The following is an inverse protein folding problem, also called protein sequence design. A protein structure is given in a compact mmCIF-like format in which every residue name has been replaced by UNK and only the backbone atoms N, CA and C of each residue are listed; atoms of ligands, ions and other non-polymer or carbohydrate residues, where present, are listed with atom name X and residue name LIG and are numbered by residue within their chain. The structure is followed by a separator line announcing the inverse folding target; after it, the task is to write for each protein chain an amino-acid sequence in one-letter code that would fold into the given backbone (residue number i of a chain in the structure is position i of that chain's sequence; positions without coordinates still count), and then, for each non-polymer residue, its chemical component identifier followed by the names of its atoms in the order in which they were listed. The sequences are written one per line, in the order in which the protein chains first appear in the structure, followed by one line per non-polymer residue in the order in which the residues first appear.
data_IF_855663353652
#
_entry.id   IF_855663353652
#
_cell.length_a   1.000
_cell.length_b   1.000
_cell.length_c   1.000
_cell.angle_alpha   90.00
_cell.angle_beta   90.00
_cell.angle_gamma   90.00
#
_symmetry.space_group_name_H-M   'P 1'
#
loop_
_entity.id
_entity.type
_entity.pdbx_description
1 polymer ?
#
# COMPACT_ATOMS: atom_id res chain seq x y z
N UNK A 1 61.87 -76.17 16.25
CA UNK A 1 60.56 -77.29 16.81
C UNK A 1 60.28 -76.83 17.81
N UNK A 2 58.84 -76.29 17.85
CA UNK A 2 57.39 -76.67 17.62
C UNK A 2 56.59 -76.92 19.27
N UNK A 3 55.85 -75.77 19.65
CA UNK A 3 54.88 -75.89 20.51
C UNK A 3 54.52 -74.24 21.13
N UNK A 4 53.82 -73.06 20.31
CA UNK A 4 52.24 -73.92 19.90
C UNK A 4 51.39 -73.57 20.96
N UNK A 5 50.79 -72.63 21.63
CA UNK A 5 49.92 -72.04 22.65
C UNK A 5 49.84 -70.53 23.53
N UNK A 6 48.28 -70.28 22.66
CA UNK A 6 47.46 -69.65 23.01
C UNK A 6 47.78 -67.77 22.81
N UNK A 7 47.25 -67.20 21.90
CA UNK A 7 46.74 -65.97 22.38
C UNK A 7 46.50 -65.63 21.07
N UNK A 8 45.14 -65.92 20.88
CA UNK A 8 44.61 -65.38 19.41
C UNK A 8 43.47 -66.17 19.07
N UNK A 9 42.39 -65.91 20.09
CA UNK A 9 40.80 -66.92 20.17
C UNK A 9 40.01 -66.16 20.96
N UNK A 10 40.06 -64.67 21.25
CA UNK A 10 39.33 -63.95 22.08
C UNK A 10 38.78 -62.60 21.34
N UNK A 11 38.59 -62.36 19.93
CA UNK A 11 38.57 -61.20 19.36
C UNK A 11 37.26 -61.86 18.25
N UNK A 12 36.19 -62.69 18.50
CA UNK A 12 35.74 -63.62 17.93
C UNK A 12 34.33 -64.40 18.51
N UNK A 13 33.80 -63.12 18.64
CA UNK A 13 32.27 -63.00 19.50
C UNK A 13 31.57 -61.46 19.06
N UNK A 14 30.63 -61.40 18.59
CA UNK A 14 30.05 -60.09 18.44
C UNK A 14 30.50 -59.35 17.12
N UNK A 15 30.69 -59.82 16.13
CA UNK A 15 30.29 -59.14 14.59
C UNK A 15 29.01 -59.96 14.30
N UNK A 16 27.69 -59.33 14.85
CA UNK A 16 26.48 -59.71 14.20
C UNK A 16 26.36 -60.17 12.74
N UNK A 17 26.74 -60.58 11.55
CA UNK A 17 26.82 -61.01 10.18
C UNK A 17 25.96 -59.71 9.51
N UNK A 18 26.22 -58.38 9.34
CA UNK A 18 26.03 -57.46 8.91
C UNK A 18 25.96 -57.64 7.15
N UNK A 19 24.58 -58.65 6.95
CA UNK A 19 24.81 -58.31 5.57
C UNK A 19 25.10 -57.59 4.65
N UNK A 20 26.37 -57.32 3.89
CA UNK A 20 26.17 -55.90 3.20
C UNK A 20 25.21 -55.55 2.58
N UNK A 21 25.25 -54.05 2.06
CA UNK A 21 23.97 -53.38 1.88
C UNK A 21 23.52 -54.03 0.06
N UNK A 22 24.91 -54.57 -0.76
CA UNK A 22 24.71 -55.28 -1.84
C UNK A 22 23.92 -56.27 -2.19
N UNK A 23 23.79 -57.39 -0.63
CA UNK A 23 23.75 -58.14 -0.77
C UNK A 23 21.88 -58.36 -0.14
N UNK A 24 21.52 -57.48 0.37
CA UNK A 24 20.60 -57.20 0.69
C UNK A 24 19.66 -56.60 -0.11
N UNK A 25 20.59 -55.56 -1.23
CA UNK A 25 19.97 -55.03 -2.20
C UNK A 25 19.19 -56.31 -3.29
N UNK A 26 20.33 -57.26 -3.56
CA UNK A 26 20.07 -58.99 -4.51
C UNK A 26 18.53 -59.66 -3.90
N UNK A 27 18.45 -59.79 -2.52
CA UNK A 27 17.25 -60.19 -1.82
C UNK A 27 16.21 -59.62 -2.33
N UNK A 28 16.52 -58.58 -1.85
CA UNK A 28 14.84 -57.36 -2.18
C UNK A 28 14.60 -57.42 -3.93
N UNK A 29 15.64 -57.36 -4.80
CA UNK A 29 15.06 -58.20 -6.16
C UNK A 29 14.55 -59.08 -6.06
N UNK A 30 15.04 -60.22 -5.30
CA UNK A 30 14.27 -61.01 -5.43
C UNK A 30 13.36 -62.14 -5.19
N UNK A 31 12.68 -61.34 -3.89
CA UNK A 31 11.75 -60.91 -3.73
C UNK A 31 10.32 -61.11 -4.06
N UNK A 32 10.69 -59.09 -4.32
CA UNK A 32 9.84 -58.61 -5.43
C UNK A 32 9.42 -59.39 -7.05
N UNK A 33 10.25 -60.45 -7.36
CA UNK A 33 10.92 -61.04 -8.72
C UNK A 33 9.55 -61.96 -8.51
N UNK A 34 9.40 -62.47 -7.03
CA UNK A 34 8.91 -63.68 -6.41
C UNK A 34 7.21 -63.05 -5.74
N UNK A 35 6.93 -62.30 -6.23
CA UNK A 35 5.66 -61.33 -6.01
C UNK A 35 4.99 -61.72 -4.79
N UNK A 36 6.02 -62.29 -3.28
CA UNK A 36 5.64 -62.64 -1.90
C UNK A 36 5.94 -61.56 -1.61
N UNK A 37 4.28 -61.01 -1.41
CA UNK A 37 4.57 -59.70 -0.42
C UNK A 37 4.42 -59.76 1.19
N UNK A 38 3.73 -61.03 1.44
CA UNK A 38 3.77 -60.97 2.79
C UNK A 38 5.57 -61.03 3.59
N UNK A 39 6.36 -61.81 2.71
CA UNK A 39 7.53 -61.76 3.45
C UNK A 39 8.52 -60.36 2.96
N UNK A 40 7.92 -60.33 1.88
CA UNK A 40 8.65 -59.17 1.80
C UNK A 40 8.58 -57.79 2.83
N UNK A 41 7.14 -57.77 3.27
CA UNK A 41 6.92 -56.71 4.29
C UNK A 41 7.43 -57.32 5.40
N UNK A 42 7.69 -57.76 5.91
CA UNK A 42 8.00 -59.00 7.07
C UNK A 42 9.42 -58.57 7.37
N UNK A 43 10.44 -58.97 6.00
CA UNK A 43 11.67 -58.50 5.97
C UNK A 43 12.37 -56.72 6.15
N UNK A 44 10.91 -56.61 5.74
CA UNK A 44 11.79 -54.74 5.42
C UNK A 44 11.27 -54.34 7.35
N UNK A 45 10.34 -55.40 7.41
CA UNK A 45 9.64 -54.66 8.82
C UNK A 45 10.98 -54.77 10.13
N UNK A 46 11.64 -56.19 10.11
CA UNK A 46 12.52 -56.89 10.97
C UNK A 46 13.93 -56.64 10.40
N UNK A 47 14.25 -55.88 9.11
CA UNK A 47 15.78 -55.83 9.16
C UNK A 47 15.81 -54.41 9.33
N UNK A 48 16.85 -53.45 9.86
CA UNK A 48 17.24 -52.48 10.70
C UNK A 48 17.54 -52.05 9.34
N UNK A 49 17.14 -50.35 9.38
CA UNK A 49 17.27 -49.37 8.52
C UNK A 49 19.24 -49.75 8.00
N UNK A 50 20.28 -49.52 8.52
CA UNK A 50 21.41 -49.81 8.74
C UNK A 50 21.87 -51.03 7.48
N UNK A 51 21.57 -51.92 7.32
CA UNK A 51 21.30 -52.98 6.33
C UNK A 51 21.15 -52.84 5.29
N UNK A 52 20.43 -52.41 4.55
CA UNK A 52 20.12 -52.04 3.12
C UNK A 52 19.68 -50.52 2.95
N UNK A 53 20.79 -50.26 0.95
CA UNK A 53 20.78 -49.26 0.17
C UNK A 53 19.25 -48.76 0.06
N UNK A 54 19.18 -47.50 0.75
CA UNK A 54 17.55 -47.11 0.83
C UNK A 54 17.09 -46.74 -0.25
N UNK A 55 18.10 -46.68 -1.28
CA UNK A 55 18.00 -45.69 -2.96
C UNK A 55 17.25 -46.42 -3.34
N UNK A 56 18.42 -47.94 -3.60
CA UNK A 56 18.04 -48.95 -4.72
C UNK A 56 16.70 -49.44 -3.83
N UNK A 57 16.53 -49.94 -2.52
CA UNK A 57 15.33 -50.50 -2.10
C UNK A 57 13.96 -49.45 -2.31
N UNK A 58 13.76 -48.59 -2.36
CA UNK A 58 12.87 -47.75 -2.76
C UNK A 58 12.42 -48.09 -4.64
N UNK A 59 13.60 -47.74 -5.29
CA UNK A 59 13.37 -47.97 -6.69
C UNK A 59 13.28 -48.94 -6.91
N UNK A 60 13.37 -50.33 -6.25
CA UNK A 60 13.48 -51.60 -6.73
C UNK A 60 12.00 -52.04 -6.49
N UNK A 61 11.17 -51.44 -5.33
CA UNK A 61 10.16 -51.48 -4.75
C UNK A 61 8.76 -50.58 -5.87
N UNK A 62 9.38 -49.34 -6.19
CA UNK A 62 8.72 -48.71 -7.44
C UNK A 62 8.89 -49.97 -8.76
N UNK A 63 9.71 -49.53 -8.97
CA UNK A 63 9.67 -50.43 -10.32
C UNK A 63 9.08 -52.20 -10.34
N UNK A 64 8.66 -52.53 -9.10
CA UNK A 64 7.56 -53.88 -9.46
C UNK A 64 6.18 -53.28 -8.81
N UNK A 65 6.07 -52.37 -8.48
CA UNK A 65 4.85 -51.38 -8.48
C UNK A 65 4.44 -51.65 -7.17
N UNK A 66 5.23 -51.74 -5.93
CA UNK A 66 4.73 -52.21 -4.54
C UNK A 66 4.89 -50.32 -4.03
N UNK A 67 4.55 -49.39 -4.23
CA UNK A 67 4.63 -48.21 -4.19
C UNK A 67 3.76 -48.16 -2.68
N UNK A 68 3.28 -48.96 -2.00
CA UNK A 68 2.63 -48.36 -0.76
C UNK A 68 3.84 -48.67 0.53
N UNK A 69 4.40 -50.10 -0.24
CA UNK A 69 5.72 -50.45 0.52
C UNK A 69 6.35 -49.53 0.61
N UNK A 70 7.14 -49.18 -0.85
CA UNK A 70 8.12 -48.00 -1.38
C UNK A 70 7.74 -46.72 -0.36
N UNK A 71 6.73 -45.99 0.12
CA UNK A 71 6.30 -44.86 0.50
C UNK A 71 6.54 -45.52 2.38
N UNK A 72 6.12 -46.04 2.77
CA UNK A 72 5.72 -46.88 4.04
C UNK A 72 7.64 -47.30 4.66
N UNK A 73 8.44 -47.42 3.94
CA UNK A 73 9.96 -47.77 3.97
C UNK A 73 10.80 -45.91 3.19
N UNK A 74 10.36 -45.37 2.72
CA UNK A 74 10.43 -43.80 3.07
C UNK A 74 10.43 -43.09 3.72
N UNK A 75 9.25 -43.15 4.66
CA UNK A 75 8.86 -42.43 5.72
C UNK A 75 9.53 -42.55 6.74
N UNK A 76 10.10 -44.59 7.40
CA UNK A 76 10.75 -45.34 7.99
C UNK A 76 12.36 -44.84 8.11
N UNK A 77 12.71 -44.70 7.04
CA UNK A 77 14.26 -44.34 6.86
C UNK A 77 14.63 -42.34 6.60
N UNK A 78 13.29 -41.99 7.17
CA UNK A 78 13.48 -40.09 6.99
C UNK A 78 13.58 -39.98 5.66
N UNK A 79 13.42 -40.71 4.67
CA UNK A 79 13.49 -39.90 2.88
C UNK A 79 12.02 -39.59 2.75
N UNK A 80 12.25 -38.29 3.60
CA UNK A 80 10.62 -37.79 3.55
C UNK A 80 9.79 -37.10 1.82
N UNK A 81 11.23 -36.73 0.63
CA UNK A 81 11.63 -36.47 -0.42
C UNK A 81 10.56 -37.24 -1.37
N UNK A 82 11.34 -38.14 -1.07
CA UNK A 82 10.75 -40.13 -1.43
C UNK A 82 9.40 -40.06 -1.45
N UNK A 83 9.07 -40.27 0.01
CA UNK A 83 7.73 -40.75 0.29
C UNK A 83 6.77 -39.43 -0.44
N UNK A 84 6.88 -38.18 -0.29
CA UNK A 84 6.18 -37.20 -0.80
C UNK A 84 6.07 -37.30 -1.98
N UNK A 85 7.00 -37.91 -2.92
CA UNK A 85 7.17 -37.98 -4.10
C UNK A 85 5.81 -39.37 -5.21
N UNK A 86 6.48 -40.11 -4.34
CA UNK A 86 5.64 -41.45 -4.36
C UNK A 86 3.87 -41.13 -4.11
N UNK A 87 4.00 -40.40 -2.47
CA UNK A 87 2.44 -39.97 -2.30
C UNK A 87 2.01 -39.66 -3.25
N UNK A 88 2.03 -37.99 -3.51
CA UNK A 88 1.36 -37.33 -5.04
C UNK A 88 1.23 -38.11 -6.26
N UNK A 89 2.14 -38.86 -6.84
CA UNK A 89 2.28 -39.51 -7.82
C UNK A 89 1.53 -40.45 -7.74
N UNK A 90 1.29 -41.43 -6.85
CA UNK A 90 1.15 -43.06 -7.24
C UNK A 90 -0.30 -43.44 -6.48
N UNK A 91 -0.34 -42.19 -5.09
CA UNK A 91 -1.79 -42.09 -4.66
C UNK A 91 -2.36 -40.79 -4.77
N UNK A 92 -2.39 -40.08 -5.07
CA UNK A 92 -2.73 -38.72 -5.22
C UNK A 92 -3.81 -38.12 -3.59
N UNK A 93 -2.69 -38.91 -2.12
CA UNK A 93 -3.45 -38.27 -1.27
C UNK A 93 -2.57 -37.29 -0.45
N UNK A 94 -3.10 -35.88 -1.25
CA UNK A 94 -2.42 -35.00 -0.74
C UNK A 94 -2.68 -34.29 0.36
N UNK A 95 -3.75 -34.74 1.08
CA UNK A 95 -3.83 -34.21 2.52
C UNK A 95 -3.54 -34.70 3.29
N UNK A 96 -3.19 -36.40 3.31
CA UNK A 96 -2.56 -36.91 4.34
C UNK A 96 -1.27 -36.71 4.39
N UNK A 97 -0.77 -36.82 3.43
CA UNK A 97 1.12 -36.09 2.93
C UNK A 97 1.16 -34.46 3.40
N UNK A 98 0.19 -33.75 3.59
CA UNK A 98 0.18 -32.10 4.05
C UNK A 98 0.63 -32.31 5.16
N UNK A 99 -0.63 -32.97 6.15
CA UNK A 99 -0.63 -33.87 7.63
C UNK A 99 0.55 -34.22 8.23
N UNK A 100 1.10 -35.38 7.44
CA UNK A 100 2.30 -35.27 7.74
C UNK A 100 3.37 -34.47 7.66
N UNK A 101 3.35 -34.13 6.60
CA UNK A 101 4.73 -32.92 7.30
C UNK A 101 4.55 -31.71 7.61
N UNK A 102 2.90 -31.57 8.19
CA UNK A 102 2.88 -30.42 9.55
C UNK A 102 3.22 -31.13 10.54
N UNK A 103 3.54 -32.64 10.36
CA UNK A 103 3.66 -33.55 12.26
C UNK A 103 5.26 -33.10 11.86
N UNK A 104 6.07 -32.99 11.26
CA UNK A 104 7.55 -32.60 11.03
C UNK A 104 7.70 -31.48 11.46
N UNK A 105 9.02 -31.32 12.29
CA UNK A 105 9.77 -29.86 12.76
C UNK A 105 9.92 -29.15 11.09
N UNK A 106 9.27 -27.95 11.75
CA UNK A 106 9.40 -26.42 10.61
C UNK A 106 10.37 -26.71 10.03
N UNK A 107 11.95 -26.99 10.66
CA UNK A 107 12.80 -26.88 9.73
C UNK A 107 13.35 -27.92 8.72
N UNK A 108 12.46 -29.09 8.86
CA UNK A 108 12.32 -30.07 7.62
C UNK A 108 11.28 -30.13 6.80
N UNK A 109 10.59 -29.87 7.40
CA UNK A 109 9.09 -29.36 6.65
C UNK A 109 9.51 -28.67 5.27
N UNK A 110 10.08 -27.43 5.90
CA UNK A 110 10.63 -26.19 5.02
C UNK A 110 11.50 -26.72 4.11
N UNK A 111 12.57 -27.56 4.66
CA UNK A 111 13.54 -28.08 3.40
C UNK A 111 12.67 -28.80 2.18
N UNK A 112 12.08 -29.60 2.67
CA UNK A 112 11.11 -30.53 1.69
C UNK A 112 10.27 -29.72 0.61
N UNK A 113 9.94 -28.40 1.36
CA UNK A 113 8.99 -27.41 0.73
C UNK A 113 9.73 -26.96 -0.32
N UNK A 114 11.62 -26.65 0.18
CA UNK A 114 12.15 -26.05 -0.91
C UNK A 114 12.10 -26.81 -2.59
N UNK A 115 12.02 -28.07 -1.61
CA UNK A 115 12.74 -29.22 -2.95
C UNK A 115 11.64 -29.58 -3.85
N UNK A 116 10.36 -29.74 -2.84
CA UNK A 116 9.10 -30.48 -3.78
C UNK A 116 7.70 -29.82 -3.68
N UNK A 117 7.64 -28.44 -3.21
CA UNK A 117 6.94 -27.04 -3.28
C UNK A 117 6.27 -27.30 -4.54
N UNK A 118 7.00 -26.87 -5.44
CA UNK A 118 6.00 -26.73 -6.80
C UNK A 118 5.38 -28.13 -6.83
N UNK A 119 5.77 -29.38 -7.08
CA UNK A 119 4.87 -30.69 -7.23
C UNK A 119 3.43 -30.39 -5.81
N UNK A 120 4.05 -30.14 -4.49
CA UNK A 120 3.14 -29.84 -3.71
C UNK A 120 1.87 -28.81 -4.37
N UNK A 121 2.10 -27.50 -4.73
CA UNK A 121 1.56 -26.54 -5.30
C UNK A 121 0.65 -26.94 -6.87
N UNK A 122 1.23 -27.73 -7.22
CA UNK A 122 0.17 -28.18 -8.40
C UNK A 122 -1.04 -29.45 -8.34
N UNK A 123 -0.77 -29.88 -7.19
CA UNK A 123 -1.57 -30.51 -6.84
C UNK A 123 -2.05 -30.48 -6.06
N UNK A 124 -2.22 -29.36 -5.04
CA UNK A 124 -2.86 -29.49 -3.72
C UNK A 124 -2.68 -27.86 -2.90
N UNK A 125 -2.60 -27.05 -3.71
CA UNK A 125 -2.30 -25.46 -3.38
C UNK A 125 -2.81 -24.93 -2.00
N UNK A 126 -3.85 -25.57 -2.26
CA UNK A 126 -4.26 -24.64 -0.58
C UNK A 126 -4.31 -25.37 0.58
N UNK A 127 -3.68 -26.46 0.52
CA UNK A 127 -3.00 -27.46 2.17
C UNK A 127 -1.55 -27.13 1.78
N UNK A 128 -0.99 -26.75 0.79
CA UNK A 128 0.57 -26.09 0.93
C UNK A 128 1.00 -24.58 1.47
N UNK A 129 -0.46 -24.28 0.89
CA UNK A 129 -0.52 -22.72 1.39
C UNK A 129 -0.06 -22.24 3.15
N UNK A 130 -1.26 -23.49 3.73
CA UNK A 130 -1.78 -23.53 4.41
C UNK A 130 -0.34 -24.14 5.49
N UNK A 131 0.58 -24.93 5.03
CA UNK A 131 1.79 -25.87 5.74
C UNK A 131 3.04 -24.19 5.22
N UNK A 132 3.12 -23.47 4.58
CA UNK A 132 4.13 -22.37 3.99
C UNK A 132 3.74 -21.81 4.94
N UNK A 133 2.57 -21.80 5.40
CA UNK A 133 2.22 -20.44 6.55
C UNK A 133 2.69 -21.22 7.88
N UNK A 134 2.25 -22.47 8.01
CA UNK A 134 2.64 -23.25 9.02
C UNK A 134 4.62 -23.44 9.48
N UNK A 135 5.21 -23.02 8.15
CA UNK A 135 6.70 -23.50 8.40
C UNK A 135 7.31 -21.52 8.70
N UNK A 136 6.24 -20.80 8.37
CA UNK A 136 6.41 -19.43 8.31
C UNK A 136 6.31 -18.85 9.48
N UNK A 137 5.12 -19.27 10.03
CA UNK A 137 4.48 -18.47 11.29
C UNK A 137 5.45 -18.63 12.47
N UNK A 138 5.11 -17.57 13.85
CA UNK A 138 7.00 -17.27 14.60
C UNK A 138 7.94 -18.17 14.55
N UNK A 139 8.68 -17.18 13.47
CA UNK A 139 10.44 -17.58 13.16
C UNK A 139 10.94 -16.68 14.32
N UNK A 140 10.79 -17.73 15.65
CA UNK A 140 12.08 -16.77 16.93
C UNK A 140 13.22 -16.57 16.36
N UNK A 141 13.97 -15.37 16.57
CA UNK A 141 15.46 -15.51 16.37
C UNK A 141 16.56 -16.61 15.70
N UNK A 142 16.15 -17.68 16.86
CA UNK A 142 16.76 -19.30 16.97
C UNK A 142 16.39 -20.12 15.62
N UNK A 143 15.40 -19.56 14.48
CA UNK A 143 14.48 -20.45 13.37
C UNK A 143 15.42 -20.77 12.58
N UNK A 144 16.25 -22.21 12.49
CA UNK A 144 17.03 -23.14 11.75
C UNK A 144 16.01 -23.71 10.38
N UNK A 145 14.85 -23.03 9.82
CA UNK A 145 13.99 -23.24 8.89
C UNK A 145 14.36 -22.01 8.15
N UNK A 146 13.84 -22.43 6.84
CA UNK A 146 14.11 -21.87 5.32
C UNK A 146 13.16 -20.41 5.59
N UNK A 147 13.54 -19.37 4.77
CA UNK A 147 12.74 -17.68 4.86
C UNK A 147 11.90 -18.13 4.25
N UNK A 148 10.80 -17.09 4.35
CA UNK A 148 9.92 -16.46 2.87
C UNK A 148 10.31 -16.01 1.92
N UNK A 149 11.89 -15.40 1.73
CA UNK A 149 12.22 -15.24 0.79
C UNK A 149 12.43 -16.39 -0.06
N UNK A 150 13.24 -17.52 0.42
CA UNK A 150 13.67 -18.73 -0.05
C UNK A 150 12.49 -19.59 -0.41
N UNK A 151 11.36 -19.45 0.30
CA UNK A 151 10.42 -20.09 -0.08
C UNK A 151 9.40 -19.16 -1.33
N UNK A 152 9.25 -18.19 -1.69
CA UNK A 152 8.79 -17.72 -2.61
C UNK A 152 8.16 -18.22 -3.95
N UNK A 153 10.12 -18.98 -4.58
CA UNK A 153 10.57 -19.51 -5.68
C UNK A 153 9.29 -20.47 -5.51
N UNK A 154 8.59 -21.27 -4.98
CA UNK A 154 7.48 -22.38 -5.00
C UNK A 154 6.19 -21.85 -5.74
N UNK A 155 6.27 -20.50 -5.59
CA UNK A 155 5.48 -19.92 -5.99
C UNK A 155 5.03 -19.44 -7.64
N UNK A 156 6.48 -19.36 -8.28
CA UNK A 156 6.82 -18.90 -9.77
C UNK A 156 5.75 -19.32 -10.41
N UNK A 157 5.23 -20.68 -10.81
CA UNK A 157 4.59 -21.03 -12.11
C UNK A 157 2.88 -20.62 -11.61
N UNK A 158 2.67 -19.92 -10.68
CA UNK A 158 1.26 -19.99 -10.46
C UNK A 158 1.20 -18.60 -9.16
N UNK A 159 1.02 -17.18 -9.51
CA UNK A 159 0.71 -16.02 -9.18
C UNK A 159 -0.33 -15.96 -8.66
N UNK A 160 -1.50 -16.45 -9.06
CA UNK A 160 -2.63 -16.43 -8.40
C UNK A 160 -2.65 -16.90 -6.65
N UNK A 161 -1.90 -17.69 -6.76
CA UNK A 161 -1.80 -18.71 -5.38
C UNK A 161 -0.54 -17.99 -4.75
N UNK A 162 0.56 -17.23 -5.10
CA UNK A 162 1.25 -16.01 -4.48
C UNK A 162 0.55 -15.17 -3.45
N UNK A 163 -0.86 -14.96 -4.26
CA UNK A 163 -1.56 -13.67 -3.93
C UNK A 163 -2.33 -14.39 -2.61
N UNK A 164 -2.87 -15.21 -2.75
CA UNK A 164 -3.67 -15.94 -1.71
C UNK A 164 -2.94 -16.05 -0.22
N UNK A 165 -1.95 -16.77 -0.82
CA UNK A 165 -0.97 -16.38 0.46
C UNK A 165 -0.20 -15.28 1.38
N UNK A 166 0.11 -14.11 0.27
CA UNK A 166 0.54 -13.00 1.02
C UNK A 166 -1.01 -12.27 1.75
N UNK A 167 -1.87 -12.78 0.85
CA UNK A 167 -2.97 -12.33 1.71
C UNK A 167 -3.53 -12.92 3.01
N UNK A 168 -3.01 -14.25 2.45
CA UNK A 168 -3.12 -15.09 4.47
C UNK A 168 -2.20 -14.73 5.42
N UNK A 169 -1.04 -13.92 5.16
CA UNK A 169 -0.07 -13.71 5.53
C UNK A 169 -0.39 -12.36 6.06
N UNK A 170 -0.64 -11.21 5.17
CA UNK A 170 -0.18 -9.56 5.39
C UNK A 170 -1.69 -9.30 6.25
N UNK A 171 -2.56 -9.98 5.87
CA UNK A 171 -3.97 -9.39 5.87
C UNK A 171 -4.97 -10.06 6.85
N UNK A 172 -4.39 -11.12 7.20
CA UNK A 172 -4.83 -12.23 8.33
C UNK A 172 -4.34 -11.81 9.74
N UNK A 173 -5.41 -12.07 10.83
CA UNK A 173 -4.71 -11.31 12.16
C UNK A 173 -4.22 -12.31 12.94
N UNK A 174 -4.10 -13.63 12.28
CA UNK A 174 -3.40 -14.65 13.07
C UNK A 174 -1.86 -15.01 12.98
N UNK A 175 -1.33 -14.01 11.76
CA UNK A 175 0.21 -14.49 11.68
C UNK A 175 0.87 -13.27 12.10
N UNK A 176 2.10 -13.75 12.97
CA UNK A 176 2.96 -12.88 13.86
C UNK A 176 4.09 -13.00 12.70
N UNK A 177 4.69 -12.21 11.77
CA UNK A 177 5.29 -12.33 11.02
C UNK A 177 5.79 -10.25 11.65
N UNK A 178 7.29 -10.49 11.38
CA UNK A 178 7.90 -9.14 12.17
C UNK A 178 7.62 -8.47 11.13
N UNK A 179 7.14 -7.09 11.53
CA UNK A 179 6.76 -5.51 10.79
C UNK A 179 7.64 -5.59 9.56
N UNK A 180 9.32 -5.58 9.78
CA UNK A 180 10.08 -5.37 8.82
C UNK A 180 9.68 -6.04 7.55
N UNK A 181 9.74 -7.85 7.82
CA UNK A 181 9.38 -8.81 6.57
C UNK A 181 8.12 -8.25 6.17
N UNK A 182 7.36 -8.15 6.74
CA UNK A 182 5.90 -7.88 6.20
C UNK A 182 5.92 -6.85 5.42
N UNK A 183 6.89 -5.43 5.72
CA UNK A 183 6.72 -4.48 4.86
C UNK A 183 7.93 -4.84 3.56
N UNK A 184 8.73 -5.83 3.44
CA UNK A 184 9.04 -6.05 2.46
C UNK A 184 8.56 -6.66 1.31
N UNK A 185 7.47 -7.13 2.02
CA UNK A 185 6.14 -8.02 1.08
C UNK A 185 5.48 -7.41 0.53
N UNK A 186 4.88 -6.18 1.08
CA UNK A 186 3.82 -5.40 1.16
C UNK A 186 3.71 -4.91 -1.08
N UNK A 187 4.98 -4.41 -1.29
CA UNK A 187 4.75 -4.55 -2.99
C UNK A 187 4.55 -5.10 -4.05
N UNK A 188 5.02 -6.47 -3.66
CA UNK A 188 4.89 -8.13 -4.20
C UNK A 188 3.05 -7.76 -4.11
N UNK A 189 2.82 -8.00 -2.61
CA UNK A 189 1.29 -8.18 -2.71
C UNK A 189 0.55 -7.01 -3.67
N UNK A 190 0.80 -5.76 -3.29
CA UNK A 190 -0.15 -4.37 -3.39
C UNK A 190 -0.13 -4.60 -5.84
N UNK A 191 1.48 -4.94 -5.89
CA UNK A 191 1.17 -5.20 -7.01
C UNK A 191 -0.01 -6.43 -7.78
N UNK A 192 0.32 -7.78 -7.33
CA UNK A 192 -0.68 -8.88 -7.22
C UNK A 192 -1.84 -8.26 -7.30
N UNK A 193 -2.31 -7.50 -6.25
CA UNK A 193 -3.76 -7.46 -6.27
C UNK A 193 -4.32 -5.96 -6.79
N UNK A 194 -3.50 -5.12 -6.99
CA UNK A 194 -4.23 -4.14 -8.33
C UNK A 194 -4.21 -4.34 -9.66
N UNK A 195 -3.30 -5.78 -10.01
CA UNK A 195 -3.39 -6.57 -11.17
C UNK A 195 -4.61 -6.93 -11.32
N UNK A 196 -4.75 -7.86 -10.27
CA UNK A 196 -6.30 -8.62 -10.08
C UNK A 196 -7.94 -7.62 -9.76
N UNK A 197 -7.71 -6.38 -9.60
CA UNK A 197 -8.77 -5.58 -9.69
C UNK A 197 -8.53 -4.85 -11.08
N UNK A 198 -7.47 -4.79 -12.20
CA UNK A 198 -7.59 -4.48 -13.58
C UNK A 198 -8.24 -5.31 -14.12
N UNK A 199 -8.20 -6.80 -14.13
CA UNK A 199 -8.66 -7.88 -14.63
C UNK A 199 -10.33 -7.89 -14.15
N UNK A 200 -10.50 -7.73 -12.89
CA UNK A 200 -11.55 -8.17 -12.30
C UNK A 200 -12.54 -8.18 -13.23
N UNK A 201 -13.54 -8.49 -13.73
CA UNK A 201 -15.28 -8.27 -14.63
C UNK A 201 -16.01 -7.88 -13.65
N UNK A 202 -15.93 -8.52 -12.46
CA UNK A 202 -17.33 -8.97 -11.70
C UNK A 202 -16.85 -7.64 -10.53
N UNK A 203 -17.91 -6.87 -10.61
CA UNK A 203 -18.37 -5.55 -9.89
C UNK A 203 -17.61 -6.07 -8.05
N UNK A 204 -18.17 -7.10 -7.89
CA UNK A 204 -18.44 -7.23 -6.42
C UNK A 204 -16.94 -8.07 -5.73
N UNK A 205 -16.58 -8.55 -6.94
CA UNK A 205 -14.57 -9.19 -6.51
C UNK A 205 -14.00 -7.69 -6.47
N UNK A 206 -13.78 -6.27 -7.64
CA UNK A 206 -13.32 -5.40 -7.56
C UNK A 206 -13.33 -4.97 -6.31
N UNK A 207 -14.99 -4.69 -5.97
CA UNK A 207 -14.82 -4.21 -4.85
C UNK A 207 -14.43 -5.25 -3.23
N UNK A 208 -14.08 -6.13 -3.09
CA UNK A 208 -13.63 -6.39 -2.59
C UNK A 208 -11.85 -6.65 -1.88
N UNK A 209 -11.01 -6.38 -3.57
CA UNK A 209 -10.13 -6.09 -3.61
C UNK A 209 -9.64 -5.15 -3.35
N UNK A 210 -10.49 -4.24 -4.28
CA UNK A 210 -10.31 -2.55 -3.18
C UNK A 210 -9.84 -2.26 -2.32
N UNK A 211 -10.97 -2.85 -1.46
CA UNK A 211 -11.18 -2.99 0.03
C UNK A 211 -10.25 -3.35 0.72
N UNK A 212 -9.42 -4.35 0.59
CA UNK A 212 -8.28 -5.07 0.49
C UNK A 212 -6.91 -4.50 0.37
N UNK A 213 -7.24 -3.77 -0.69
CA UNK A 213 -5.72 -2.82 -0.89
C UNK A 213 -5.60 -1.40 -0.33
N UNK A 214 -6.74 -1.08 -0.32
CA UNK A 214 -6.95 0.01 0.92
C UNK A 214 -6.40 -0.18 2.24
N UNK A 215 -6.88 -1.08 3.04
CA UNK A 215 -6.45 -1.75 3.99
C UNK A 215 -4.81 -2.65 4.33
N UNK A 216 -4.43 -2.64 3.10
CA UNK A 216 -3.10 -3.05 2.98
C UNK A 216 -2.02 -1.90 3.05
N UNK A 217 -2.99 -0.69 2.63
CA UNK A 217 -2.05 0.15 2.33
C UNK A 217 -2.43 1.41 3.88
N UNK A 218 -2.89 1.24 4.67
CA UNK A 218 -3.34 1.76 5.92
C UNK A 218 -2.40 1.08 7.13
N UNK A 219 -2.58 -0.25 6.80
CA UNK A 219 -1.05 -1.35 7.77
C UNK A 219 -0.08 -0.57 7.62
N UNK A 220 0.83 -0.39 6.62
CA UNK A 220 1.84 0.26 6.22
C UNK A 220 2.13 1.62 5.83
N UNK A 221 1.80 2.21 6.37
CA UNK A 221 2.18 3.96 5.53
C UNK A 221 3.03 4.45 5.78
N UNK A 222 4.52 2.96 5.46
CA UNK A 222 5.50 3.82 5.21
C UNK A 222 5.86 5.10 3.78
N UNK A 223 6.86 5.78 4.40
CA UNK A 223 7.06 6.70 2.78
C UNK A 223 7.48 6.01 1.84
N UNK A 224 8.63 4.84 1.70
CA UNK A 224 8.64 3.82 0.53
C UNK A 224 7.90 3.34 0.12
N UNK A 225 6.42 2.83 0.62
CA UNK A 225 5.38 1.64 0.66
C UNK A 225 4.49 3.08 0.04
N UNK A 226 4.16 3.71 0.46
CA UNK A 226 3.33 4.98 -0.47
C UNK A 226 3.90 5.14 -1.48
N UNK A 227 5.02 5.63 -1.62
CA UNK A 227 5.76 5.88 -3.15
C UNK A 227 5.70 4.57 -4.47
N UNK A 228 6.08 3.87 -3.71
CA UNK A 228 5.71 2.02 -4.54
C UNK A 228 3.78 2.02 -4.77
N UNK A 229 2.84 2.64 -3.97
CA UNK A 229 1.75 2.84 -4.12
C UNK A 229 1.44 3.70 -5.48
N UNK A 230 1.95 5.04 -5.35
CA UNK A 230 1.50 5.79 -6.23
C UNK A 230 2.00 4.90 -7.74
N UNK A 231 3.43 4.45 -7.61
CA UNK A 231 3.84 4.29 -9.02
C UNK A 231 2.41 2.73 -9.81
N UNK A 232 2.56 1.62 -8.64
CA UNK A 232 1.68 1.03 -9.09
C UNK A 232 0.18 0.94 -8.86
N UNK A 233 -0.15 2.04 -8.49
CA UNK A 233 -1.69 2.60 -8.72
C UNK A 233 -1.91 3.67 -10.06
N UNK A 234 -0.96 4.16 -10.73
CA UNK A 234 -0.70 5.06 -11.18
C UNK A 234 -0.76 3.92 -12.74
N UNK A 235 0.64 3.19 -13.01
CA UNK A 235 0.64 1.89 -13.61
C UNK A 235 -0.62 1.09 -14.50
N UNK A 236 -1.80 0.93 -13.33
CA UNK A 236 -2.55 -0.28 -13.64
C UNK A 236 -4.00 0.39 -13.51
N UNK A 237 -4.07 2.14 -13.38
CA UNK A 237 -5.36 2.48 -13.48
C UNK A 237 -6.11 2.45 -11.68
N UNK A 238 -5.27 2.51 -10.58
CA UNK A 238 -6.23 2.59 -9.35
C UNK A 238 -6.67 3.35 -8.60
N UNK A 239 -7.30 4.36 -8.95
CA UNK A 239 -7.70 6.11 -8.50
C UNK A 239 -7.51 6.08 -7.13
N UNK A 240 -8.27 5.10 -6.28
CA UNK A 240 -8.51 5.07 -5.10
C UNK A 240 -6.90 5.43 -3.88
N UNK A 241 -6.27 4.40 -4.09
CA UNK A 241 -5.10 4.38 -3.21
C UNK A 241 -3.92 5.40 -4.37
N UNK A 242 -4.11 5.65 -5.47
CA UNK A 242 -3.24 6.77 -6.19
C UNK A 242 -3.78 7.81 -4.95
N UNK A 243 -4.78 8.35 -4.90
CA UNK A 243 -5.48 9.76 -4.24
C UNK A 243 -4.70 9.79 -2.95
N UNK A 244 -5.18 8.49 -2.14
CA UNK A 244 -4.97 7.74 -0.65
C UNK A 244 -2.83 8.09 -0.69
N UNK A 245 -2.15 7.71 -1.58
CA UNK A 245 -0.75 7.83 -1.33
C UNK A 245 -0.40 9.42 -1.65
N UNK A 246 -0.86 10.19 -2.92
CA UNK A 246 -0.64 11.35 -2.95
C UNK A 246 -0.63 11.94 -1.90
N UNK A 247 -2.13 12.37 -1.27
CA UNK A 247 -2.76 12.72 -0.07
C UNK A 247 -1.44 12.69 1.39
N UNK A 248 -1.00 11.43 1.40
CA UNK A 248 -0.25 11.20 2.53
C UNK A 248 1.04 11.72 2.34
N UNK A 249 1.49 11.30 0.74
CA UNK A 249 3.19 12.13 0.61
C UNK A 249 2.89 13.71 0.33
N UNK A 250 1.73 14.16 0.58
CA UNK A 250 1.58 15.18 0.11
C UNK A 250 2.58 16.04 -0.99
N UNK A 251 1.87 15.36 -1.77
CA UNK A 251 2.40 15.65 -3.40
C UNK A 251 1.05 16.05 -4.38
N UNK A 252 0.51 17.14 -3.69
CA UNK A 252 -0.14 18.08 -4.52
C UNK A 252 -0.14 18.27 -5.63
N UNK A 253 1.27 18.21 -6.16
CA UNK A 253 1.08 18.45 -7.74
C UNK A 253 0.80 17.90 -8.82
N UNK A 254 0.84 16.29 -8.25
CA UNK A 254 0.54 15.23 -8.73
C UNK A 254 -0.66 14.47 -9.44
N UNK A 255 -1.38 15.14 -7.93
CA UNK A 255 -2.56 15.01 -7.50
C UNK A 255 -3.95 16.25 -8.77
N UNK A 256 -3.03 16.94 -9.15
CA UNK A 256 -3.56 18.62 -9.97
C UNK A 256 -3.15 18.17 -11.65
N UNK A 257 -2.18 17.14 -11.56
CA UNK A 257 -1.82 16.97 -13.27
C UNK A 257 -2.38 15.91 -13.42
N UNK A 258 -2.97 14.63 -12.65
CA UNK A 258 -4.08 13.54 -12.70
C UNK A 258 -5.10 14.59 -13.15
N UNK A 259 -5.89 15.04 -12.16
CA UNK A 259 -7.17 15.72 -12.62
C UNK A 259 -7.14 16.14 -13.24
N UNK A 260 -6.45 17.31 -14.19
CA UNK A 260 -6.26 17.89 -15.60
C UNK A 260 -6.27 16.85 -16.72
N UNK A 261 -5.68 15.81 -16.49
CA UNK A 261 -5.47 14.91 -17.73
C UNK A 261 -6.44 14.00 -17.48
N UNK A 262 -7.70 13.84 -16.22
CA UNK A 262 -8.39 12.99 -16.54
C UNK A 262 -9.96 14.15 -16.51
N UNK A 263 -9.77 15.41 -16.28
CA UNK A 263 -10.66 15.92 -16.48
C UNK A 263 -12.25 16.27 -15.02
N UNK A 264 -11.61 15.59 -14.29
CA UNK A 264 -12.68 15.59 -13.55
C UNK A 264 -12.69 16.70 -12.20
N UNK A 265 -13.43 17.90 -12.38
CA UNK A 265 -13.68 19.08 -11.66
C UNK A 265 -13.89 18.94 -10.69
N UNK A 266 -14.94 17.71 -9.85
CA UNK A 266 -15.43 17.50 -8.39
C UNK A 266 -14.32 16.49 -7.67
N UNK A 267 -13.29 16.04 -8.05
CA UNK A 267 -12.40 14.87 -7.65
C UNK A 267 -11.18 16.63 -7.45
N UNK A 268 -10.94 17.44 -8.15
CA UNK A 268 -10.11 18.47 -8.07
C UNK A 268 -10.58 19.23 -6.84
N UNK A 269 -12.05 19.59 -6.52
CA UNK A 269 -12.47 20.24 -5.97
C UNK A 269 -11.98 19.91 -3.97
N UNK A 270 -11.97 18.60 -4.29
CA UNK A 270 -12.06 17.65 -2.95
C UNK A 270 -10.50 17.88 -2.54
N UNK A 271 -10.00 17.85 -3.53
CA UNK A 271 -8.38 17.79 -3.56
C UNK A 271 -8.01 19.07 -2.58
N UNK A 272 -8.44 20.46 -3.47
CA UNK A 272 -8.43 22.11 -2.76
C UNK A 272 -8.85 22.01 -1.87
N UNK A 273 -10.07 21.70 -1.37
CA UNK A 273 -10.57 21.96 -0.12
C UNK A 273 -9.68 21.25 1.19
N UNK A 274 -9.24 19.72 0.89
CA UNK A 274 -8.14 18.50 1.66
C UNK A 274 -7.16 19.19 2.23
N UNK A 275 -6.36 20.03 1.06
CA UNK A 275 -5.10 20.74 0.99
C UNK A 275 -4.43 21.99 1.44
N UNK A 276 -5.76 22.36 1.93
CA UNK A 276 -5.68 23.99 2.65
C UNK A 276 -5.29 25.63 1.61
N UNK A 277 -5.09 26.18 2.26
CA UNK A 277 -4.66 27.41 1.87
C UNK A 277 -4.07 27.94 0.60
N UNK A 278 -3.47 27.01 0.19
CA UNK A 278 -2.51 26.86 -0.59
C UNK A 278 -2.77 27.48 -2.10
N UNK A 279 -2.68 29.05 -2.35
CA UNK A 279 -2.67 30.15 -3.05
C UNK A 279 -2.63 29.39 -4.72
N UNK A 280 -1.62 28.96 -4.91
CA UNK A 280 -0.81 28.31 -6.06
C UNK A 280 -1.65 26.93 -6.70
N UNK A 281 -2.60 26.52 -5.94
CA UNK A 281 -2.92 25.58 -6.11
C UNK A 281 -4.40 26.04 -6.59
N UNK A 282 -5.43 26.90 -5.96
CA UNK A 282 -6.48 27.45 -6.25
C UNK A 282 -6.39 27.92 -7.64
N UNK A 283 -4.98 29.09 -7.83
CA UNK A 283 -5.03 29.55 -9.41
C UNK A 283 -4.87 28.58 -10.40
N UNK A 284 -4.07 27.49 -9.97
CA UNK A 284 -3.96 26.19 -11.12
C UNK A 284 -4.98 25.68 -11.07
N UNK A 285 -5.95 25.60 -10.27
CA UNK A 285 -7.35 25.17 -10.37
C UNK A 285 -8.56 25.98 -11.28
N UNK A 286 -8.79 26.92 -10.69
CA UNK A 286 -9.43 27.92 -11.58
C UNK A 286 -8.93 28.40 -12.89
N UNK A 287 -7.72 28.00 -13.30
CA UNK A 287 -7.38 28.25 -14.51
C UNK A 287 -7.35 26.96 -15.48
N UNK A 288 -7.91 25.85 -14.46
CA UNK A 288 -7.63 24.67 -15.62
C UNK A 288 -9.35 24.52 -15.51
N UNK A 289 -10.05 25.14 -14.53
CA UNK A 289 -11.70 25.21 -14.69
C UNK A 289 -12.38 25.94 -15.99
N UNK A 290 -11.01 27.33 -15.98
CA UNK A 290 -11.45 28.35 -17.07
C UNK A 290 -10.84 27.84 -18.48
N UNK A 291 -10.19 27.18 -18.30
CA UNK A 291 -9.59 27.01 -19.64
C UNK A 291 -10.87 25.86 -20.62
N UNK A 292 -10.53 26.08 -21.90
CA UNK A 292 -11.74 25.10 -22.42
C UNK A 292 -11.10 23.24 -22.76
N UNK A 293 -9.93 23.65 -22.25
CA UNK A 293 -9.50 21.91 -22.37
C UNK A 293 -10.81 20.88 -21.27
N UNK A 294 -11.38 21.75 -20.03
CA UNK A 294 -12.02 21.14 -18.90
C UNK A 294 -13.18 20.71 -19.57
N UNK A 295 -13.91 20.17 -21.07
CA UNK A 295 -14.92 19.76 -21.47
C UNK A 295 -15.81 20.42 -21.46
N UNK A 296 -15.95 21.84 -20.41
CA UNK A 296 -17.68 22.30 -20.91
C UNK A 296 -18.52 21.82 -19.10
N UNK A 297 -19.00 22.73 -18.96
CA UNK A 297 -20.34 22.44 -17.91
C UNK A 297 -19.66 22.78 -16.66
N UNK A 298 -18.37 23.03 -15.73
CA UNK A 298 -18.14 23.19 -14.69
C UNK A 298 -18.50 24.58 -13.77
N UNK A 299 -19.72 24.86 -14.11
CA UNK A 299 -19.97 26.23 -13.70
C UNK A 299 -20.32 26.21 -11.58
N UNK A 300 -20.76 24.64 -11.47
CA UNK A 300 -21.39 24.98 -9.87
C UNK A 300 -19.92 24.92 -9.23
N UNK A 301 -18.90 23.70 -10.07
CA UNK A 301 -17.54 23.95 -9.61
C UNK A 301 -17.02 25.18 -9.42
N UNK A 302 -17.03 25.77 -10.52
CA UNK A 302 -16.73 27.26 -10.44
C UNK A 302 -17.05 28.08 -9.18
N UNK A 303 -18.12 28.25 -9.25
CA UNK A 303 -18.92 28.84 -7.83
C UNK A 303 -18.71 28.41 -6.53
N UNK A 304 -18.26 27.52 -6.49
CA UNK A 304 -17.73 26.72 -5.43
C UNK A 304 -16.10 27.14 -5.15
N UNK A 305 -15.52 26.97 -5.82
CA UNK A 305 -14.03 27.93 -5.95
C UNK A 305 -13.82 29.36 -5.77
N UNK A 306 -15.10 29.87 -6.48
CA UNK A 306 -15.14 31.35 -5.59
C UNK A 306 -15.77 31.85 -4.53
N UNK A 307 -16.61 30.73 -3.57
CA UNK A 307 -17.13 30.97 -2.80
C UNK A 307 -15.92 30.41 -1.99
N UNK A 308 -15.25 29.26 -1.99
CA UNK A 308 -13.93 28.86 -0.93
C UNK A 308 -12.60 30.73 -1.18
N UNK A 309 -12.71 30.66 -2.25
CA UNK A 309 -11.31 32.26 -2.28
C UNK A 309 -12.34 33.42 -1.56
N UNK A 310 -13.37 33.41 -1.43
CA UNK A 310 -14.02 34.44 -0.88
C UNK A 310 -13.95 34.23 1.09
N UNK A 311 -14.21 32.96 1.28
CA UNK A 311 -14.49 32.38 2.36
C UNK A 311 -13.17 32.96 3.23
N UNK A 312 -12.36 32.30 2.38
CA UNK A 312 -10.14 32.12 2.66
C UNK A 312 -9.36 33.24 2.82
N UNK A 313 -9.92 34.38 1.77
CA UNK A 313 -9.16 35.38 1.12
C UNK A 313 -7.59 35.00 0.43
N UNK A 314 -8.34 33.85 -0.38
CA UNK A 314 -7.12 33.32 -0.96
C UNK A 314 -6.68 34.34 -2.12
N UNK A 315 -6.77 34.62 -3.11
CA UNK A 315 -6.21 35.48 -4.08
C UNK A 315 -7.09 36.77 -4.70
N UNK A 316 -6.24 37.50 -4.99
CA UNK A 316 -6.02 38.54 -5.63
C UNK A 316 -7.32 39.15 -6.36
N UNK A 317 -8.69 40.16 -6.61
CA UNK A 317 -9.36 40.08 -7.62
C UNK A 317 -8.91 39.96 -8.56
N UNK A 318 -7.72 40.78 -9.00
CA UNK A 318 -7.32 41.11 -10.44
C UNK A 318 -6.92 39.67 -10.72
N UNK A 319 -6.42 38.66 -10.13
CA UNK A 319 -5.77 37.35 -10.46
C UNK A 319 -6.86 36.44 -10.99
N UNK A 320 -8.16 36.53 -10.14
CA UNK A 320 -9.05 35.59 -10.73
C UNK A 320 -9.82 36.32 -12.00
N UNK A 321 -10.25 37.67 -11.98
CA UNK A 321 -10.35 38.11 -13.31
C UNK A 321 -9.19 37.72 -14.54
N UNK A 322 -8.17 37.82 -14.30
CA UNK A 322 -7.25 37.33 -15.77
C UNK A 322 -7.37 35.84 -15.61
N UNK A 323 -8.00 35.19 -14.95
CA UNK A 323 -7.90 33.53 -14.97
C UNK A 323 -9.22 33.57 -15.55
N UNK A 324 -10.15 34.31 -15.29
CA UNK A 324 -11.25 33.95 -15.73
C UNK A 324 -12.24 34.55 -17.55
N UNK A 325 -11.08 35.22 -17.53
CA UNK A 325 -10.72 35.98 -19.02
C UNK A 325 -10.44 35.05 -20.05
N UNK A 326 -9.75 34.22 -19.79
CA UNK A 326 -9.12 33.27 -20.29
C UNK A 326 -10.19 32.17 -20.86
N UNK A 327 -11.23 32.28 -19.82
CA UNK A 327 -12.36 31.05 -20.51
C UNK A 327 -13.80 31.59 -21.41
N UNK A 328 -14.23 31.21 -22.54
CA UNK A 328 -15.22 31.59 -23.27
C UNK A 328 -16.21 31.05 -22.79
N UNK A 329 -16.81 30.25 -21.82
CA UNK A 329 -18.02 29.34 -21.11
C UNK A 329 -18.50 30.57 -19.69
N UNK A 330 -17.92 31.37 -19.39
CA UNK A 330 -18.19 32.33 -17.86
C UNK A 330 -18.79 33.56 -18.48
N UNK A 331 -20.15 33.57 -18.09
CA UNK A 331 -20.26 34.88 -18.55
C UNK A 331 -20.38 35.82 -17.25
N UNK A 332 -19.98 37.09 -17.31
CA UNK A 332 -19.44 38.31 -16.37
C UNK A 332 -21.03 38.05 -15.20
N UNK A 333 -22.07 37.47 -15.90
CA UNK A 333 -23.42 37.10 -15.27
C UNK A 333 -23.02 36.64 -13.42
N UNK A 334 -22.59 35.21 -14.25
CA UNK A 334 -22.20 34.29 -13.38
C UNK A 334 -20.75 34.57 -11.74
N UNK A 335 -20.08 35.46 -12.51
CA UNK A 335 -19.40 36.03 -11.50
C UNK A 335 -19.81 37.40 -10.66
N UNK A 336 -20.86 37.89 -10.82
CA UNK A 336 -20.99 38.92 -10.46
C UNK A 336 -21.21 38.82 -8.89
N UNK A 337 -22.10 37.91 -8.59
CA UNK A 337 -22.02 37.66 -6.94
C UNK A 337 -20.79 37.72 -6.22
N UNK A 338 -19.97 37.13 -6.59
CA UNK A 338 -18.57 37.17 -6.26
C UNK A 338 -17.89 39.10 -6.10
N UNK A 339 -18.32 39.17 -7.61
CA UNK A 339 -17.55 41.06 -7.51
C UNK A 339 -18.47 41.50 -6.53
N UNK A 340 -20.01 41.36 -6.13
CA UNK A 340 -20.60 42.23 -5.55
C UNK A 340 -19.84 42.12 -3.70
N UNK A 341 -19.76 40.87 -3.08
CA UNK A 341 -19.63 40.61 -2.52
C UNK A 341 -17.75 40.82 -1.67
N UNK A 342 -16.76 40.44 -2.53
CA UNK A 342 -15.84 41.25 -2.57
C UNK A 342 -15.59 42.79 -2.73
N UNK A 343 -16.43 43.48 -3.73
CA UNK A 343 -16.61 45.12 -3.02
C UNK A 343 -16.83 45.34 -2.62
N UNK A 344 -18.14 44.87 -1.49
CA UNK A 344 -18.87 45.51 -0.18
C UNK A 344 -17.46 44.43 0.89
N UNK A 345 -17.07 43.83 0.49
CA UNK A 345 -16.09 43.58 1.83
C UNK A 345 -14.81 44.82 1.81
N UNK A 346 -14.49 45.01 0.38
CA UNK A 346 -13.43 46.05 0.64
C UNK A 346 -14.21 47.46 0.62
N UNK A 347 -15.26 47.98 0.73
CA UNK A 347 -16.25 49.04 1.24
C UNK A 347 -16.12 48.79 2.63
N UNK A 348 -16.06 47.94 3.01
CA UNK A 348 -16.41 47.34 4.85
C UNK A 348 -14.87 47.65 5.81
N UNK A 349 -14.22 46.96 4.92
CA UNK A 349 -12.72 47.16 5.33
C UNK A 349 -12.22 48.90 4.86
N UNK A 350 -12.47 49.63 4.02
CA UNK A 350 -12.44 51.11 4.13
C UNK A 350 -13.42 51.93 5.33
N UNK A 351 -14.40 51.06 5.57
CA UNK A 351 -15.16 51.69 6.26
C UNK A 351 -14.51 51.81 7.94
N UNK A 352 -14.34 50.51 8.12
CA UNK A 352 -13.24 50.26 9.34
C UNK A 352 -12.00 51.20 9.33
N UNK A 353 -10.97 50.83 8.79
CA UNK A 353 -10.25 51.79 8.59
C UNK A 353 -10.59 53.55 8.87
N UNK A 354 -11.33 54.16 7.69
CA UNK A 354 -11.53 55.19 8.55
C UNK A 354 -12.63 55.38 9.98
N UNK A 355 -13.15 54.18 10.13
CA UNK A 355 -13.88 54.19 11.82
C UNK A 355 -12.09 54.15 12.55
N UNK A 356 -11.19 53.43 12.67
CA UNK A 356 -9.83 53.31 13.46
C UNK A 356 -9.26 55.04 13.23
N UNK A 357 -9.09 55.37 12.10
CA UNK A 357 -8.31 56.57 11.80
C UNK A 357 -8.76 57.31 12.76
N UNK A 358 -10.63 57.91 12.69
CA UNK A 358 -10.91 58.62 13.56
C UNK A 358 -11.42 58.59 14.83
N UNK A 359 -11.07 57.32 15.52
CA UNK A 359 -11.16 56.83 16.99
C UNK A 359 -9.52 57.30 17.18
N UNK A 360 -8.32 56.61 16.28
CA UNK A 360 -7.15 56.90 16.69
C UNK A 360 -6.84 58.71 16.93
N UNK A 361 -7.62 59.82 15.77
CA UNK A 361 -7.59 60.70 15.97
C UNK A 361 -8.01 61.92 16.73
N UNK A 362 -9.76 60.73 17.68
CA UNK A 362 -10.55 61.34 18.37
C UNK A 362 -9.45 60.65 19.75
N UNK A 363 -8.93 59.55 20.02
CA UNK A 363 -8.26 59.32 21.33
C UNK A 363 -6.68 60.43 21.27
N UNK A 364 -6.25 60.95 20.29
CA UNK A 364 -5.24 61.90 20.48
C UNK A 364 -6.07 63.46 20.41
N UNK A 365 -6.98 63.56 19.96
CA UNK A 365 -7.38 64.83 20.87
C UNK A 365 -7.81 64.92 22.26
N UNK A 366 -8.87 63.54 22.26
CA UNK A 366 -9.28 63.14 23.77
C UNK A 366 -7.86 63.39 25.01
N UNK A 367 -7.05 63.07 24.39
CA UNK A 367 -5.79 62.90 25.13
C UNK A 367 -4.99 64.30 24.91
N UNK A 368 -5.27 65.32 24.04
CA UNK A 368 -4.60 66.44 24.12
C UNK A 368 -5.58 67.51 24.85
N UNK A 369 -6.91 67.00 24.51
CA UNK A 369 -8.00 67.80 25.41
C UNK A 369 -7.45 67.66 27.06
N UNK A 370 -7.49 66.40 27.58
CA UNK A 370 -7.22 66.39 28.96
C UNK A 370 -6.10 66.22 29.51
N UNK A 371 -4.99 67.20 28.23
CA UNK A 371 -4.01 68.05 29.27
C UNK A 371 -3.97 69.33 29.29
N UNK A 372 -5.04 70.01 28.19
CA UNK A 372 -5.33 71.57 28.30
C UNK A 372 -6.16 71.73 29.26
N UNK A 373 -6.82 70.87 29.99
CA UNK A 373 -7.39 71.21 31.15
C UNK A 373 -6.48 71.38 32.15
N UNK A 374 -5.54 70.83 32.56
CA UNK A 374 -4.36 70.71 33.74
C UNK A 374 -3.94 71.75 33.98
N UNK A 375 -3.36 72.37 32.57
CA UNK A 375 -2.84 74.15 32.46
C UNK A 375 -3.35 74.68 32.49
N UNK A 376 -4.17 75.85 33.01
CA UNK A 376 -4.89 77.13 32.96
C UNK A 376 -3.97 78.03 32.75
N UNK A 377 -4.17 78.22 31.27
CA UNK A 377 -3.05 79.45 30.96
C UNK A 377 -4.27 80.18 29.73
N UNK A 378 -4.91 80.98 30.77
CA UNK A 378 -5.26 82.54 29.51
C UNK A 378 -4.23 83.20 28.56
N UNK A 379 -4.76 82.75 27.20
CA UNK A 379 -3.78 83.64 26.29
C UNK A 379 -4.06 83.39 25.14
N UNK A 380 -4.44 84.25 24.30
CA UNK A 380 -4.03 84.73 22.88
C UNK A 380 -5.74 83.91 21.85
N UNK A 381 -6.47 84.75 21.53
CA UNK A 381 -7.29 84.32 20.07
C UNK A 381 -6.98 84.32 18.84
N UNK A 382 -5.64 84.29 18.82
CA UNK A 382 -5.29 84.03 16.85
C UNK A 382 -5.05 83.28 16.40
N UNK A 383 -5.25 81.81 17.02
CA UNK A 383 -4.14 80.54 16.46
C UNK A 383 -5.48 79.60 15.81
N UNK A 384 -7.65 80.06 16.35
CA UNK A 384 -8.23 79.71 16.13
C UNK A 384 -9.01 79.47 14.96
N UNK A 385 -8.17 81.42 14.44
CA UNK A 385 -8.63 81.88 13.23
C UNK A 385 -8.18 80.74 11.86
N UNK A 386 -6.84 80.58 11.48
CA UNK A 386 -6.14 79.39 10.82
C UNK A 386 -7.04 77.53 10.85
N UNK A 387 -7.34 77.45 12.02
CA UNK A 387 -8.13 76.13 12.18
C UNK A 387 -9.28 76.05 11.44
N UNK A 388 -10.10 77.09 11.32
CA UNK A 388 -11.22 77.42 11.11
C UNK A 388 -11.48 77.27 8.61
N UNK A 389 -10.57 77.87 8.65
CA UNK A 389 -10.39 77.82 7.54
C UNK A 389 -10.03 76.88 6.69
N UNK A 390 -9.40 75.60 7.48
CA UNK A 390 -9.28 74.25 7.12
C UNK A 390 -10.75 73.35 7.17
N UNK A 391 -11.74 73.23 8.00
CA UNK A 391 -12.97 73.59 7.33
C UNK A 391 -13.72 73.35 6.74
N UNK A 392 -13.55 74.66 6.48
CA UNK A 392 -14.74 75.08 5.07
C UNK A 392 -14.29 74.42 3.39
N UNK A 393 -13.19 73.78 3.48
CA UNK A 393 -12.66 73.53 2.18
C UNK A 393 -13.26 71.68 1.51
N UNK A 394 -14.15 70.98 2.68
CA UNK A 394 -14.69 69.67 2.40
C UNK A 394 -15.89 69.33 2.34
N UNK A 395 -16.27 70.50 1.88
CA UNK A 395 -18.02 69.99 1.33
C UNK A 395 -18.12 70.16 0.20
N UNK A 396 -17.98 69.54 -1.29
CA UNK A 396 -18.54 70.03 -2.43
C UNK A 396 -18.42 69.10 -3.56
N UNK A 397 -19.37 68.00 -3.46
CA UNK A 397 -19.66 67.04 -4.51
C UNK A 397 -19.33 67.86 -5.86
N UNK A 398 -18.35 67.14 -6.68
CA UNK A 398 -18.93 67.36 -8.22
C UNK A 398 -17.54 66.52 -9.01
N UNK A 399 -16.32 66.39 -8.51
CA UNK A 399 -15.29 65.52 -9.73
C UNK A 399 -15.03 64.42 -9.14
N UNK A 400 -16.03 63.23 -8.50
CA UNK A 400 -16.00 62.03 -9.18
C UNK A 400 -16.82 61.06 -9.96
N UNK A 401 -17.96 62.21 -10.67
CA UNK A 401 -18.73 61.73 -11.84
C UNK A 401 -17.91 61.89 -13.10
N UNK A 402 -16.93 62.53 -12.86
CA UNK A 402 -15.93 62.68 -14.50
C UNK A 402 -15.54 61.18 -14.95
N UNK A 403 -14.83 60.87 -14.16
CA UNK A 403 -14.31 59.43 -14.12
C UNK A 403 -14.96 58.33 -14.35
N UNK A 404 -16.15 58.37 -14.52
CA UNK A 404 -17.56 57.32 -15.04
C UNK A 404 -18.03 57.65 -15.97
N UNK A 405 -17.99 58.54 -16.82
CA UNK A 405 -18.01 58.71 -18.27
C UNK A 405 -17.14 58.60 -20.03
N UNK A 406 -15.96 58.35 -19.68
CA UNK A 406 -15.09 58.03 -20.51
C UNK A 406 -14.64 56.69 -20.44
N UNK A 407 -15.24 55.79 -19.98
CA UNK A 407 -14.73 54.26 -19.88
C UNK A 407 -16.36 53.51 -20.51
N UNK A 408 -16.91 54.74 -20.93
CA UNK A 408 -18.44 53.62 -22.07
C UNK A 408 -18.14 53.67 -23.25
N UNK A 409 -17.18 54.19 -23.85
CA UNK A 409 -16.71 53.92 -25.47
C UNK A 409 -15.13 54.16 -25.96
N UNK A 410 -15.05 53.02 -25.44
CA UNK A 410 -14.28 51.87 -26.24
C UNK A 410 -14.17 50.29 -26.04
N UNK A 411 -14.61 49.50 -26.95
CA UNK A 411 -14.91 48.07 -26.72
C UNK A 411 -16.29 47.82 -26.30
#
# INVERSE_FOLDING_TARGET
MAKGSRTDRSKESSKQEMAAPEHTALLLKCYTKLKDFTTLEEFLKTTPPQQYDHATAIEVLESAAYHGLAAEVAQKVGRFDDYVRISLEQFKNCSTTVEFLRSLSKAEAGRILLRMGRMLMRHAPKETIALVRHVTDGAAEDFQGPSIDELLPVFVDDPSQLEVFLRSVLLDEGCQLPHAKAESLFPTLLELLVKSHSIASDASEASRISADIMRLIRQYPSDAALANTLMVCQTYGFVDGFFYAAEKLHRHQLLMHWCFEHKDARRLLEVCKRCGPDQSLWVQALSFLASPESGGGHLEEIQEVLRHIEDSDLMPLLLVIETLRHSEEVTIGDVRPYLQAQYKRLVDALATSRGKSSQALGSVFGTWGCTWGILGLQGCPSVFAEFSRLKGGFIGSKTYTALLCEFSLSV
#
